data_IF_552637441573
#
_entry.id   IF_552637441573
#
_cell.length_a   1.000
_cell.length_b   1.000
_cell.length_c   1.000
_cell.angle_alpha   90.00
_cell.angle_beta   90.00
_cell.angle_gamma   90.00
#
_symmetry.space_group_name_H-M   'P 1'
#
loop_
_entity.id
_entity.type
_entity.pdbx_description
1 polymer ?
#
# COMPACT_ATOMS: atom_id res chain seq x y z
N UNK A 1 -16.01 8.85 -0.23
CA UNK A 1 -15.88 7.32 -0.69
C UNK A 1 -15.80 6.90 -2.11
N UNK A 2 -16.89 7.78 -3.19
CA UNK A 2 -16.07 7.57 -4.73
C UNK A 2 -14.90 7.73 -5.24
N UNK A 3 -14.34 9.06 -4.94
CA UNK A 3 -12.48 8.99 -5.46
C UNK A 3 -12.01 8.22 -4.34
N UNK A 4 -11.98 7.63 -2.95
CA UNK A 4 -11.55 6.73 -2.55
C UNK A 4 -11.08 5.47 -3.15
N UNK A 5 -12.71 4.76 -3.73
CA UNK A 5 -12.37 3.33 -4.40
C UNK A 5 -12.39 3.59 -5.40
N UNK A 6 -12.12 4.67 -6.38
CA UNK A 6 -11.64 4.57 -7.52
C UNK A 6 -9.84 4.96 -7.17
N UNK A 7 -9.19 5.53 -6.43
CA UNK A 7 -7.85 5.17 -6.54
C UNK A 7 -7.45 3.70 -5.82
N UNK A 8 -8.38 2.93 -5.45
CA UNK A 8 -8.04 1.27 -5.36
C UNK A 8 -8.36 0.76 -6.24
N UNK A 9 -9.35 0.95 -7.55
CA UNK A 9 -9.62 0.13 -8.40
C UNK A 9 -8.19 0.66 -9.34
N UNK A 10 -7.83 1.76 -9.58
CA UNK A 10 -6.57 2.65 -10.58
C UNK A 10 -5.33 1.42 -10.36
N UNK A 11 -5.43 1.25 -8.43
CA UNK A 11 -4.05 0.70 -8.09
C UNK A 11 -3.87 -0.62 -8.29
N UNK A 12 -4.97 -1.45 -8.43
CA UNK A 12 -4.85 -2.57 -9.58
C UNK A 12 -4.95 -2.73 -10.78
N UNK A 13 -5.36 -1.77 -11.15
CA UNK A 13 -5.20 -1.38 -13.14
C UNK A 13 -3.87 -1.22 -13.32
N UNK A 14 -2.88 -0.54 -12.52
CA UNK A 14 -1.84 -0.04 -12.81
C UNK A 14 -0.71 -1.48 -12.54
N UNK A 15 -0.95 -2.07 -11.46
CA UNK A 15 -0.52 -3.60 -10.61
C UNK A 15 -0.97 -4.55 -11.89
N UNK A 16 -1.67 -4.73 -12.35
CA UNK A 16 -2.30 -6.05 -13.64
C UNK A 16 -1.42 -5.21 -14.66
N UNK A 17 -1.07 -4.12 -15.02
CA UNK A 17 -0.89 -3.47 -16.48
C UNK A 17 0.97 -3.69 -16.20
N UNK A 18 1.41 -3.81 -14.96
CA UNK A 18 3.19 -3.76 -14.95
C UNK A 18 3.64 -5.26 -14.83
N UNK A 19 2.74 -5.78 -14.15
CA UNK A 19 3.21 -7.01 -14.06
C UNK A 19 2.89 -8.33 -15.09
N UNK A 20 1.76 -7.50 -16.05
CA UNK A 20 1.60 -8.55 -17.11
C UNK A 20 2.52 -8.35 -18.31
N UNK A 21 3.29 -7.02 -18.41
CA UNK A 21 4.04 -6.41 -19.62
C UNK A 21 3.13 -5.61 -20.21
N UNK A 22 1.77 -5.21 -20.10
CA UNK A 22 0.85 -4.73 -20.22
C UNK A 22 -0.05 -5.85 -21.10
N UNK A 23 -0.34 -6.85 -21.10
CA UNK A 23 -0.72 -7.94 -21.49
C UNK A 23 -1.97 -7.73 -20.85
N UNK A 24 -2.28 -7.43 -19.58
CA UNK A 24 -3.44 -6.91 -19.27
C UNK A 24 -3.54 -5.00 -19.17
N UNK A 25 -4.45 -5.00 -20.18
CA UNK A 25 -4.44 -3.24 -19.89
C UNK A 25 -5.16 -2.68 -18.61
N UNK A 26 -4.77 -1.27 -18.57
CA UNK A 26 -4.99 -0.55 -17.13
C UNK A 26 -6.72 -0.84 -17.04
N UNK A 27 -7.47 -0.64 -18.33
CA UNK A 27 -8.80 -0.16 -18.10
C UNK A 27 -9.77 -1.85 -17.84
N UNK A 28 -8.98 -2.77 -18.69
CA UNK A 28 -9.31 -4.45 -18.43
C UNK A 28 -9.20 -5.18 -17.31
N UNK A 29 -7.84 -4.45 -16.39
CA UNK A 29 -7.32 -4.29 -14.50
C UNK A 29 -8.67 -3.98 -13.59
N UNK A 30 -8.56 -2.77 -13.97
CA UNK A 30 -10.00 -2.12 -13.43
C UNK A 30 -11.68 -2.60 -13.23
N UNK A 31 -11.85 -3.14 -14.94
CA UNK A 31 -12.82 -3.91 -15.19
C UNK A 31 -12.91 -5.35 -14.41
N UNK A 32 -12.02 -5.66 -14.01
CA UNK A 32 -12.05 -7.05 -13.47
C UNK A 32 -11.65 -7.14 -11.77
N UNK A 33 -10.91 -6.04 -11.40
CA UNK A 33 -11.31 -5.69 -10.19
C UNK A 33 -12.83 -5.09 -9.83
N UNK A 34 -13.24 -4.20 -10.27
CA UNK A 34 -14.65 -4.08 -10.01
C UNK A 34 -15.21 -5.54 -9.95
N UNK A 35 -15.62 -5.84 -10.91
CA UNK A 35 -16.56 -7.26 -11.03
C UNK A 35 -16.11 -8.22 -10.03
N UNK A 36 -14.45 -8.45 -9.22
CA UNK A 36 -14.41 -9.02 -8.25
C UNK A 36 -15.23 -8.50 -6.91
N UNK A 37 -14.94 -7.25 -6.84
CA UNK A 37 -15.04 -6.41 -5.90
C UNK A 37 -16.94 -6.36 -5.51
N UNK A 38 -17.58 -6.43 -6.85
CA UNK A 38 -18.98 -6.52 -6.78
C UNK A 38 -19.56 -8.26 -6.40
N UNK A 39 -18.52 -9.02 -6.96
CA UNK A 39 -19.02 -10.31 -6.49
C UNK A 39 -19.10 -10.53 -4.85
N UNK A 40 -17.83 -10.04 -4.12
CA UNK A 40 -16.71 -10.51 -2.85
C UNK A 40 -18.42 -9.53 -2.24
N UNK A 41 -18.37 -8.28 -2.19
CA UNK A 41 -19.61 -7.27 -1.64
C UNK A 41 -21.31 -7.76 -1.71
N UNK A 42 -21.24 -8.61 -2.79
CA UNK A 42 -22.42 -9.22 -2.39
C UNK A 42 -22.80 -10.60 -1.73
N UNK A 43 -21.83 -11.76 -1.68
CA UNK A 43 -21.57 -12.56 -0.50
C UNK A 43 -21.25 -12.42 0.31
N UNK A 44 -20.33 -11.39 0.89
CA UNK A 44 -19.41 -11.58 2.10
C UNK A 44 -20.49 -10.47 3.02
N UNK A 45 -20.75 -11.45 3.89
CA UNK A 45 -21.48 -10.33 5.04
C UNK A 45 -19.95 -9.85 6.22
N UNK A 46 -20.12 -8.74 7.33
CA UNK A 46 -19.72 -8.11 7.47
C UNK A 46 -18.56 -8.54 8.04
N UNK A 47 -19.10 -9.89 8.87
CA UNK A 47 -18.26 -10.60 9.41
C UNK A 47 -16.95 -11.52 8.97
N UNK A 48 -17.48 -11.67 7.78
CA UNK A 48 -16.69 -12.64 6.54
C UNK A 48 -15.35 -11.62 6.25
N UNK A 49 -15.83 -10.56 5.82
CA UNK A 49 -15.36 -9.42 5.83
C UNK A 49 -13.71 -9.03 6.25
N UNK A 50 -14.30 -8.97 7.72
CA UNK A 50 -13.30 -8.39 9.20
C UNK A 50 -12.46 -9.84 8.89
N UNK A 51 -12.87 -11.04 8.94
CA UNK A 51 -12.02 -12.05 9.41
C UNK A 51 -10.94 -12.53 7.97
N UNK A 52 -11.29 -12.08 6.19
CA UNK A 52 -10.60 -11.66 5.48
C UNK A 52 -9.72 -10.73 5.25
N UNK A 53 -9.66 -9.38 5.85
CA UNK A 53 -9.18 -8.57 6.44
C UNK A 53 -8.13 -8.66 7.16
N UNK A 54 -8.67 -9.36 8.25
CA UNK A 54 -7.50 -10.06 9.41
C UNK A 54 -6.48 -10.85 8.69
N UNK A 55 -6.75 -11.43 7.97
CA UNK A 55 -5.71 -12.69 7.40
C UNK A 55 -5.09 -11.70 6.08
N UNK A 56 -5.58 -10.92 5.52
CA UNK A 56 -4.57 -10.30 4.27
C UNK A 56 -3.68 -9.04 5.12
N UNK A 57 -4.28 -8.73 6.28
CA UNK A 57 -3.40 -7.29 7.00
C UNK A 57 -1.85 -8.43 7.03
N UNK A 58 -2.01 -9.38 7.80
CA UNK A 58 -0.74 -10.22 8.34
C UNK A 58 0.17 -10.53 7.03
N UNK A 59 -0.70 -11.06 6.16
CA UNK A 59 -0.03 -11.61 4.37
C UNK A 59 0.73 -10.39 4.18
N UNK A 60 0.10 -9.47 4.24
CA UNK A 60 0.59 -8.12 3.77
C UNK A 60 1.68 -7.56 4.13
N UNK A 61 2.01 -7.56 5.62
CA UNK A 61 2.58 -6.90 6.90
C UNK A 61 4.11 -8.45 6.69
N UNK A 62 3.71 -9.26 6.45
CA UNK A 62 5.08 -10.27 6.91
C UNK A 62 5.60 -10.53 5.18
N UNK A 63 4.87 -10.39 4.24
CA UNK A 63 5.17 -10.36 2.61
C UNK A 63 6.06 -9.39 2.68
N UNK A 64 5.25 -8.06 2.83
CA UNK A 64 5.71 -6.82 2.49
C UNK A 64 7.07 -6.08 3.23
N UNK A 65 7.30 -6.66 4.31
CA UNK A 65 8.42 -6.38 5.03
C UNK A 65 9.46 -7.32 4.68
N UNK A 66 9.33 -8.62 4.23
CA UNK A 66 10.06 -9.44 4.15
C UNK A 66 10.48 -9.69 2.80
N UNK A 67 9.75 -8.73 1.43
CA UNK A 67 9.97 -8.06 -0.12
C UNK A 67 11.23 -6.70 0.49
N UNK A 68 10.83 -5.80 1.15
CA UNK A 68 11.63 -4.89 1.92
C UNK A 68 12.94 -5.23 2.34
N UNK A 69 12.96 -5.98 3.10
CA UNK A 69 14.07 -6.58 3.62
C UNK A 69 15.48 -7.24 2.37
N UNK A 70 14.48 -8.43 1.88
CA UNK A 70 15.09 -8.56 0.28
C UNK A 70 15.85 -7.81 -0.51
N UNK A 71 15.00 -6.59 -0.85
CA UNK A 71 15.51 -5.94 -2.06
C UNK A 71 16.80 -4.75 -1.28
N UNK A 72 16.12 -4.13 -0.03
CA UNK A 72 17.69 -3.64 0.53
C UNK A 72 18.98 -4.49 0.86
N UNK A 73 18.50 -5.67 0.84
CA UNK A 73 20.36 -6.58 1.02
C UNK A 73 20.69 -7.04 -0.17
N UNK A 74 19.59 -7.11 -1.24
CA UNK A 74 20.37 -6.79 -2.67
C UNK A 74 20.88 -5.94 -3.41
N UNK A 75 20.38 -4.08 -2.86
CA UNK A 75 21.04 -3.24 -2.73
C UNK A 75 22.23 -3.00 -1.91
N UNK A 76 22.85 -3.89 -1.45
CA UNK A 76 24.02 -3.51 -0.37
C UNK A 76 23.90 -3.49 0.79
N UNK A 77 22.40 -2.91 1.35
CA UNK A 77 22.07 -3.17 3.03
C UNK A 77 21.44 -1.91 2.84
N UNK A 78 21.24 -1.11 4.23
CA UNK A 78 21.02 -0.48 4.27
C UNK A 78 21.60 1.22 4.48
N UNK A 79 22.87 0.73 4.38
CA UNK A 79 23.72 2.29 4.21
C UNK A 79 24.26 2.26 2.99
N UNK A 80 24.34 1.31 1.90
CA UNK A 80 24.44 1.32 0.36
C UNK A 80 23.06 1.91 0.02
N UNK A 81 22.05 2.02 0.63
CA UNK A 81 20.44 2.09 0.14
C UNK A 81 20.57 4.14 0.25
N UNK A 82 20.57 4.44 1.33
CA UNK A 82 20.90 5.49 1.99
C UNK A 82 21.97 6.20 1.65
N UNK A 83 22.81 5.93 1.23
CA UNK A 83 24.23 6.53 0.60
C UNK A 83 23.94 6.93 -0.91
N UNK A 84 23.65 6.09 -1.35
CA UNK A 84 22.90 6.02 -3.24
C UNK A 84 21.94 7.21 -3.20
N UNK A 85 20.82 7.05 -2.50
CA UNK A 85 19.87 8.28 -1.93
C UNK A 85 20.39 9.97 -1.90
N UNK A 86 21.27 9.94 -0.74
CA UNK A 86 22.08 11.06 -0.37
C UNK A 86 22.96 11.71 -1.49
N UNK A 87 23.68 10.77 -2.50
CA UNK A 87 24.57 11.30 -3.50
C UNK A 87 23.60 11.29 -4.96
N UNK A 88 22.42 10.34 -5.44
CA UNK A 88 21.86 10.96 -6.34
C UNK A 88 20.40 11.50 -6.45
N UNK A 89 19.87 11.42 -4.91
CA UNK A 89 18.39 11.97 -4.90
C UNK A 89 18.46 12.48 -3.54
N UNK A 90 18.96 13.41 -3.22
CA UNK A 90 19.16 14.35 -1.89
C UNK A 90 17.76 14.89 -1.58
N UNK A 91 17.26 15.35 -2.36
CA UNK A 91 15.92 16.05 -2.54
C UNK A 91 15.06 15.23 -1.56
N UNK A 92 15.05 13.99 -1.82
CA UNK A 92 13.73 12.86 -1.18
C UNK A 92 14.09 12.62 0.56
N UNK A 93 15.21 13.17 0.64
CA UNK A 93 15.40 12.54 2.07
C UNK A 93 15.36 13.87 3.02
N UNK A 94 14.46 15.07 2.02
CA UNK A 94 14.18 16.12 3.45
C UNK A 94 12.83 16.20 3.56
N UNK A 95 12.34 17.08 4.55
CA UNK A 95 10.79 17.31 4.78
C UNK A 95 10.84 18.78 4.93
N UNK A 96 10.12 19.36 4.18
CA UNK A 96 9.08 18.86 2.99
C UNK A 96 9.77 18.33 2.34
N UNK A 97 9.24 17.32 1.56
CA UNK A 97 9.80 17.06 0.10
C UNK A 97 9.99 17.64 -1.33
N UNK A 98 10.41 17.98 -2.21
CA UNK A 98 11.15 18.43 -3.26
C UNK A 98 9.71 18.59 -4.12
N UNK A 99 9.77 20.14 -4.75
CA UNK A 99 8.21 20.20 -5.91
C UNK A 99 6.92 20.59 -5.32
N UNK A 100 6.61 19.90 -5.12
CA UNK A 100 4.62 20.07 -5.14
C UNK A 100 4.46 20.06 -3.57
N UNK A 101 5.65 19.80 -2.54
CA UNK A 101 5.50 19.25 -1.05
C UNK A 101 6.48 21.12 -0.32
N UNK A 102 5.47 21.83 -0.78
CA UNK A 102 5.91 22.97 0.00
C UNK A 102 5.49 22.70 1.55
N UNK A 103 5.91 23.68 2.33
CA UNK A 103 5.44 23.41 4.03
C UNK A 103 4.09 23.46 3.60
N UNK A 104 3.10 24.53 3.55
CA UNK A 104 1.81 24.63 3.04
C UNK A 104 1.06 23.17 2.34
N UNK A 105 1.70 22.64 1.14
CA UNK A 105 0.97 21.42 1.14
C UNK A 105 0.64 20.52 2.01
N UNK A 106 2.77 20.39 2.28
CA UNK A 106 2.68 19.32 3.24
C UNK A 106 1.37 19.27 4.56
N UNK A 107 1.36 20.45 5.23
CA UNK A 107 0.05 20.50 6.26
C UNK A 107 -1.05 19.99 5.69
N UNK A 108 -1.46 20.72 4.25
CA UNK A 108 -2.36 20.38 3.49
C UNK A 108 -3.31 18.57 3.38
N UNK A 109 -1.73 18.26 3.05
CA UNK A 109 -2.13 16.66 2.82
C UNK A 109 -2.01 15.70 4.26
N UNK A 110 -1.43 16.65 5.23
CA UNK A 110 -1.23 15.64 6.83
C UNK A 110 -2.31 16.33 7.18
N UNK A 111 -2.45 17.01 7.50
CA UNK A 111 -4.14 17.39 8.91
C UNK A 111 -5.12 16.97 8.51
N UNK A 112 -5.39 16.34 6.89
CA UNK A 112 -7.06 15.54 6.74
C UNK A 112 -6.36 14.51 6.93
N UNK A 113 -5.45 13.82 7.31
CA UNK A 113 -5.27 12.43 7.77
C UNK A 113 -5.00 12.08 9.14
N UNK A 114 -5.13 13.33 9.70
CA UNK A 114 -5.03 13.22 11.62
C UNK A 114 -6.77 12.90 11.84
N UNK A 115 -7.41 13.78 10.83
CA UNK A 115 -9.14 13.64 11.28
C UNK A 115 -9.78 12.41 10.48
N UNK A 116 -8.79 11.52 10.03
CA UNK A 116 -9.30 10.18 9.25
C UNK A 116 -10.02 9.51 9.81
N UNK A 117 -10.12 8.97 10.86
CA UNK A 117 -10.39 7.78 11.51
C UNK A 117 -11.92 8.46 11.92
N UNK A 118 -12.05 10.24 12.07
CA UNK A 118 -13.24 10.62 12.66
C UNK A 118 -14.21 11.01 11.03
N UNK A 119 -13.52 11.48 9.85
CA UNK A 119 -13.93 11.77 9.00
C UNK A 119 -14.18 11.15 7.79
N UNK A 120 -13.90 10.15 7.83
CA UNK A 120 -14.14 8.69 6.97
C UNK A 120 -15.07 7.64 7.67
N UNK A 121 -15.99 6.73 6.86
CA UNK A 121 -17.31 6.72 7.24
C UNK A 121 -16.96 5.43 7.54
N UNK A 122 -15.81 4.44 6.82
CA UNK A 122 -15.57 3.07 6.66
C UNK A 122 -14.37 2.93 8.25
N UNK A 123 -14.01 4.00 8.76
CA UNK A 123 -13.03 4.01 9.90
C UNK A 123 -14.27 3.99 11.28
N UNK A 124 -14.67 5.26 10.71
CA UNK A 124 -15.60 5.74 12.15
C UNK A 124 -17.04 4.29 12.47
N UNK A 125 -17.25 4.00 11.58
CA UNK A 125 -18.29 2.65 11.93
C UNK A 125 -17.82 1.64 12.61
N UNK A 126 -16.32 1.39 12.35
CA UNK A 126 -15.28 0.24 12.96
C UNK A 126 -15.16 0.53 14.10
N UNK A 127 -15.10 1.99 14.77
CA UNK A 127 -15.02 2.51 16.08
C UNK A 127 -16.35 2.16 16.67
N UNK A 128 -17.46 1.29 16.34
CA UNK A 128 -18.68 0.92 17.24
C UNK A 128 -18.78 0.08 17.16
N UNK A 129 -17.84 -0.94 16.80
CA UNK A 129 -18.11 -2.64 16.42
C UNK A 129 -17.34 -3.26 17.99
N UNK A 130 -16.55 -2.49 19.18
CA UNK A 130 -16.22 -3.11 19.92
C UNK A 130 -17.00 -3.46 21.03
N UNK A 131 -17.43 -4.46 21.74
CA UNK A 131 -17.93 -4.92 22.76
C UNK A 131 -17.61 -4.31 23.99
N UNK A 132 -16.33 -3.97 24.34
CA UNK A 132 -16.06 -2.94 25.56
C UNK A 132 -14.48 -1.91 25.20
N UNK A 133 -14.68 -1.56 26.18
CA UNK A 133 -13.39 -0.12 26.40
C UNK A 133 -11.65 -1.54 26.05
N UNK A 134 -11.60 -2.46 26.86
CA UNK A 134 -10.32 -2.80 26.51
C UNK A 134 -10.35 -4.02 25.37
N UNK A 135 -11.46 -4.38 24.32
CA UNK A 135 -11.47 -4.50 23.62
C UNK A 135 -10.80 -3.62 22.68
N UNK A 136 -11.65 -1.94 22.41
CA UNK A 136 -11.42 -0.83 21.79
C UNK A 136 -9.48 -0.74 22.20
N UNK A 137 -9.25 -0.32 22.98
CA UNK A 137 -7.64 -0.06 22.90
C UNK A 137 -7.05 -0.93 22.40
N UNK A 138 -7.35 -2.31 22.72
CA UNK A 138 -6.57 -3.71 21.41
C UNK A 138 -6.84 -2.87 20.24
N UNK A 139 -7.66 -2.54 19.77
CA UNK A 139 -7.85 -2.15 18.63
C UNK A 139 -7.41 -0.92 17.74
N UNK A 140 -7.22 -0.60 18.54
CA UNK A 140 -6.23 1.18 18.40
C UNK A 140 -5.22 0.55 18.51
N UNK A 141 -4.42 0.02 19.21
CA UNK A 141 -3.28 -0.49 19.69
C UNK A 141 -2.39 -1.23 18.49
N UNK A 142 -3.30 -1.74 18.03
CA UNK A 142 -3.18 -2.77 17.07
C UNK A 142 -3.28 -1.97 15.32
N UNK A 143 -4.17 -1.31 15.66
CA UNK A 143 -3.83 -0.09 14.00
C UNK A 143 -2.98 0.66 14.43
N UNK A 144 -2.27 1.15 15.76
CA UNK A 144 -0.85 2.25 16.02
C UNK A 144 -0.13 1.42 15.04
N UNK A 145 0.46 0.25 16.06
CA UNK A 145 1.42 -0.95 15.47
C UNK A 145 1.60 -1.02 13.81
N UNK A 146 0.21 -1.95 13.27
CA UNK A 146 -0.18 -1.83 11.66
C UNK A 146 0.68 -0.78 10.85
N UNK A 147 -0.16 0.62 11.52
CA UNK A 147 -0.35 1.20 10.76
C UNK A 147 1.50 2.19 10.55
N UNK A 148 1.76 1.86 11.33
CA UNK A 148 3.23 2.80 11.58
C UNK A 148 4.60 2.08 10.77
N UNK A 149 4.53 0.16 11.46
CA UNK A 149 5.45 -0.72 10.92
C UNK A 149 4.80 -0.60 8.93
N UNK A 150 3.41 -0.94 8.66
CA UNK A 150 3.28 -0.71 7.24
C UNK A 150 3.95 0.27 6.85
N UNK A 151 3.83 2.03 7.27
CA UNK A 151 4.00 2.75 6.80
C UNK A 151 5.52 2.96 6.12
N UNK A 152 6.00 2.79 7.57
CA UNK A 152 7.62 2.45 7.16
C UNK A 152 8.31 1.49 6.36
N UNK A 153 7.54 0.01 6.10
CA UNK A 153 7.66 -1.02 4.78
C UNK A 153 7.54 0.24 3.08
N UNK A 154 6.40 1.09 3.50
CA UNK A 154 6.09 1.80 2.39
C UNK A 154 7.08 2.64 1.57
N UNK A 155 7.46 3.45 2.92
CA UNK A 155 9.00 4.44 2.54
C UNK A 155 9.71 3.62 1.94
N UNK A 156 10.12 2.33 2.62
CA UNK A 156 11.52 1.56 2.07
C UNK A 156 11.02 1.52 0.93
N UNK A 157 9.92 0.95 0.41
CA UNK A 157 9.98 0.31 -1.04
C UNK A 157 10.49 1.52 -2.24
N UNK A 158 9.04 2.22 -1.07
CA UNK A 158 9.40 3.92 -2.56
C UNK A 158 11.04 4.27 -2.76
N UNK A 159 11.97 4.18 -1.64
CA UNK A 159 12.91 4.60 -1.64
C UNK A 159 14.14 3.19 -2.33
N UNK A 160 13.64 2.15 -2.32
CA UNK A 160 14.03 0.89 -2.99
C UNK A 160 14.19 0.90 -4.28
N UNK A 161 12.58 1.75 -4.84
CA UNK A 161 12.48 1.65 -5.80
C UNK A 161 13.30 2.44 -6.39
N UNK A 162 13.09 3.70 -5.75
CA UNK A 162 13.98 5.13 -6.85
C UNK A 162 15.70 5.18 -7.10
N UNK A 163 15.99 3.68 -6.21
CA UNK A 163 17.82 4.21 -5.87
C UNK A 163 17.82 3.06 -7.21
N UNK A 164 17.06 1.64 -7.10
CA UNK A 164 16.71 0.62 -8.07
C UNK A 164 16.50 1.16 -9.74
N UNK A 165 15.39 1.79 -10.12
CA UNK A 165 14.98 2.31 -11.01
C UNK A 165 14.88 3.81 -11.47
N UNK A 166 15.70 5.01 -11.34
CA UNK A 166 15.37 6.21 -11.41
C UNK A 166 14.45 6.76 -12.47
N UNK A 167 15.03 5.96 -13.52
CA UNK A 167 14.00 6.45 -15.01
C UNK A 167 12.50 5.72 -14.84
N UNK A 168 11.92 5.44 -14.22
CA UNK A 168 10.49 4.64 -14.08
C UNK A 168 9.55 5.79 -14.94
N UNK A 169 8.90 5.54 -15.99
CA UNK A 169 8.19 6.42 -16.61
C UNK A 169 7.06 6.69 -16.08
N UNK A 170 6.50 6.47 -14.91
CA UNK A 170 5.59 7.06 -13.48
C UNK A 170 5.72 6.27 -11.94
N UNK A 171 5.79 6.64 -11.31
CA UNK A 171 6.06 6.29 -10.07
C UNK A 171 4.99 5.35 -9.42
N UNK A 172 3.75 5.09 -10.18
CA UNK A 172 2.77 4.31 -10.05
C UNK A 172 3.49 2.85 -10.18
N UNK A 173 4.32 2.60 -11.22
CA UNK A 173 5.11 1.24 -11.89
C UNK A 173 5.93 0.83 -11.06
N UNK A 174 6.33 2.01 -10.04
CA UNK A 174 7.38 1.37 -8.75
C UNK A 174 6.69 0.07 -7.99
N UNK A 175 6.33 -0.21 -7.65
CA UNK A 175 5.39 -1.23 -6.80
C UNK A 175 5.57 -2.41 -7.89
N UNK A 176 4.58 -2.77 -8.80
CA UNK A 176 5.29 -4.00 -9.74
C UNK A 176 6.78 -4.15 -10.26
N UNK A 177 6.80 -3.16 -10.92
CA UNK A 177 8.10 -2.88 -11.28
C UNK A 177 9.58 -3.74 -10.28
N UNK A 178 9.31 -3.10 -8.97
CA UNK A 178 9.86 -3.98 -7.61
C UNK A 178 9.74 -5.20 -7.33
N UNK A 179 8.29 -5.66 -7.66
CA UNK A 179 8.00 -6.93 -7.36
C UNK A 179 8.26 -8.17 -8.39
N UNK A 180 8.30 -7.62 -9.95
CA UNK A 180 8.52 -8.11 -11.06
C UNK A 180 10.50 -8.26 -11.07
N UNK A 181 11.01 -7.64 -10.31
CA UNK A 181 12.59 -7.47 -10.57
C UNK A 181 13.28 -8.64 -10.04
N UNK A 182 14.64 -9.14 -10.28
CA UNK A 182 15.48 -9.87 -9.76
C UNK A 182 15.53 -9.80 -8.62
N UNK A 183 15.63 -8.82 -7.59
CA UNK A 183 15.59 -8.73 -6.25
C UNK A 183 14.63 -9.37 -5.51
N UNK A 184 13.70 -10.13 -5.94
CA UNK A 184 12.37 -10.60 -5.53
C UNK A 184 12.17 -11.90 -5.95
N UNK A 185 12.30 -12.94 -5.24
CA UNK A 185 11.63 -14.41 -5.60
C UNK A 185 10.05 -14.26 -6.51
N UNK A 186 10.27 -15.06 -7.81
CA UNK A 186 8.73 -14.74 -8.25
C UNK A 186 7.84 -14.98 -7.69
N UNK A 187 7.55 -16.32 -6.65
CA UNK A 187 6.35 -16.61 -6.00
C UNK A 187 6.39 -15.67 -4.78
N UNK A 188 7.18 -15.17 -4.19
CA UNK A 188 7.08 -13.99 -3.23
C UNK A 188 6.33 -12.69 -3.88
N UNK A 189 6.70 -12.71 -4.97
CA UNK A 189 5.84 -11.76 -5.87
C UNK A 189 4.95 -11.39 -6.41
N UNK A 190 4.47 -12.64 -6.78
CA UNK A 190 3.07 -13.20 -7.04
C UNK A 190 2.12 -12.85 -5.62
N UNK A 191 2.83 -13.67 -4.89
CA UNK A 191 1.92 -13.68 -3.21
C UNK A 191 1.85 -12.07 -2.53
N UNK A 192 2.82 -11.26 -2.74
CA UNK A 192 2.54 -9.64 -2.11
C UNK A 192 1.36 -9.39 -3.79
N UNK A 193 1.60 -9.49 -4.78
CA UNK A 193 0.83 -8.40 -5.50
C UNK A 193 -0.92 -9.16 -5.46
N UNK A 194 -0.89 -10.44 -5.04
CA UNK A 194 -2.35 -11.37 -4.51
C UNK A 194 -2.58 -10.04 -3.38
N UNK A 195 -1.82 -10.25 -2.22
CA UNK A 195 -2.46 -9.35 -1.30
C UNK A 195 -2.76 -8.10 -1.41
N UNK A 196 -1.68 -7.36 -2.50
CA UNK A 196 -2.72 -5.88 -2.88
C UNK A 196 -3.18 -5.61 -3.27
N UNK A 197 -3.80 -6.54 -4.22
CA UNK A 197 -5.71 -7.09 -5.21
C UNK A 197 -6.41 -7.42 -4.26
N UNK A 198 -5.94 -7.92 -3.50
CA UNK A 198 -7.11 -8.60 -1.97
C UNK A 198 -7.22 -7.61 -1.05
N UNK A 199 -6.47 -6.17 -0.69
CA UNK A 199 -6.35 -5.43 0.01
C UNK A 199 -7.66 -4.63 -0.62
N UNK A 200 -6.83 -4.06 -1.83
CA UNK A 200 -7.83 -3.20 -2.57
C UNK A 200 -9.18 -3.46 -2.78
N UNK A 201 -9.60 -4.58 -3.19
CA UNK A 201 -10.76 -5.38 -3.14
C UNK A 201 -11.60 -5.11 -2.03
N UNK A 202 -10.75 -5.17 -0.69
CA UNK A 202 -11.60 -5.27 0.64
C UNK A 202 -11.58 -3.43 1.20
N UNK A 203 -10.97 -2.48 0.41
CA UNK A 203 -11.11 -1.60 0.78
C UNK A 203 -12.61 -0.83 0.17
N UNK A 204 -12.82 -1.72 -1.09
CA UNK A 204 -14.12 -1.27 -1.62
C UNK A 204 -15.46 -1.92 -1.04
N UNK A 205 -15.08 -2.98 -0.38
CA UNK A 205 -15.79 -3.70 0.17
C UNK A 205 -16.62 -3.61 1.58
N UNK A 206 -15.99 -2.86 2.46
CA UNK A 206 -15.95 -2.48 3.44
C UNK A 206 -16.47 -0.82 3.94
#
# INVERSE_FOLDING_TARGET
>A
LIPYSAVQLAGVGYLLQGITDGAITFTTGVVLATVIAIFFSYIAGIRSVMWTDSLQAIMMIVASTLVAFLVIQNLGGFGALFDTLATEHPQSLTVPGPGLFSFVTFLGLTIPWFFFSLSNPQVSQRLFMPSSLRSMRHMLIGFLVFGFIYTMVSVLWGFSALAAFPSLASADLATPTLLASEFVPPVLGVIVMIGIMAAAVSTIDS
#
